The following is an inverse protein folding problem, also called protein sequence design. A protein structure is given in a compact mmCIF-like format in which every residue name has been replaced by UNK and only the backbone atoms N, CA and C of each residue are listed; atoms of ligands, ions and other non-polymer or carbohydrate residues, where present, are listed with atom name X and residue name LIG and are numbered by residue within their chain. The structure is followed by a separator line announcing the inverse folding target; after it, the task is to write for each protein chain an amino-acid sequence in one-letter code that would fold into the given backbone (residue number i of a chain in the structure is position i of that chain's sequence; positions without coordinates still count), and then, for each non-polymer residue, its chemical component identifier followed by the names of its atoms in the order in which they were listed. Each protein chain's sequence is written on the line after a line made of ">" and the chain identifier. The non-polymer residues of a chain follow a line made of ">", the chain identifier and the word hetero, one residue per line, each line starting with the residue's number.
data_IF_861762363318
#
_entry.id   IF_861762363318
#
_cell.length_a   1.000
_cell.length_b   1.000
_cell.length_c   1.000
_cell.angle_alpha   90.00
_cell.angle_beta   90.00
_cell.angle_gamma   90.00
#
_symmetry.space_group_name_H-M   'P 1'
#
loop_
_entity.id
_entity.type
_entity.pdbx_description
1 polymer ?
#
# COMPACT_ATOMS: atom_id res chain seq x y z
N UNK A 1 -10.58 -9.03 -14.77
CA UNK A 1 -10.03 -9.08 -13.52
C UNK A 1 -10.05 -10.11 -12.50
N UNK A 2 -8.66 -10.34 -11.46
CA UNK A 2 -8.73 -11.30 -10.71
C UNK A 2 -9.77 -11.53 -9.79
N UNK A 3 -10.64 -12.40 -9.43
CA UNK A 3 -11.57 -12.28 -8.29
C UNK A 3 -11.20 -12.90 -7.24
N UNK A 4 -10.73 -12.32 -6.33
CA UNK A 4 -10.25 -12.24 -4.74
C UNK A 4 -11.53 -12.59 -3.70
N UNK A 5 -11.66 -13.89 -3.66
CA UNK A 5 -12.45 -14.50 -2.52
C UNK A 5 -11.96 -13.63 -0.96
N UNK A 6 -13.09 -13.37 -0.69
CA UNK A 6 -12.74 -12.94 0.65
C UNK A 6 -12.63 -11.67 0.99
N UNK A 7 -12.13 -10.78 -0.07
CA UNK A 7 -11.56 -9.47 -0.01
C UNK A 7 -13.22 -8.74 -0.53
N UNK A 8 -13.25 -7.70 0.41
CA UNK A 8 -14.70 -6.97 0.48
C UNK A 8 -14.38 -5.21 0.24
N UNK A 9 -13.59 -5.33 -0.71
CA UNK A 9 -13.34 -3.68 -0.57
C UNK A 9 -11.67 -3.43 -0.59
N UNK A 10 -11.26 -1.85 -0.58
CA UNK A 10 -9.55 -1.57 -0.39
C UNK A 10 -8.89 -1.69 1.05
N UNK A 11 -8.03 -1.87 1.26
CA UNK A 11 -7.19 -1.71 2.68
C UNK A 11 -7.84 -1.22 3.66
N UNK A 12 -8.02 -0.23 3.47
CA UNK A 12 -8.44 1.08 4.94
C UNK A 12 -9.99 0.51 5.22
N UNK A 13 -10.60 -0.54 5.00
CA UNK A 13 -12.25 -1.11 5.11
C UNK A 13 -11.86 -1.79 6.37
N UNK A 14 -10.60 -2.62 6.38
CA UNK A 14 -10.87 -3.96 7.31
C UNK A 14 -9.67 -2.99 8.73
N UNK A 15 -9.59 -2.30 8.78
CA UNK A 15 -9.07 -1.19 9.56
C UNK A 15 -9.72 -1.15 10.98
N UNK A 16 -9.44 -1.22 12.25
CA UNK A 16 -10.08 -1.21 13.14
C UNK A 16 -11.15 0.27 13.81
N UNK A 17 -12.50 0.18 14.02
CA UNK A 17 -13.11 1.51 14.68
C UNK A 17 -12.61 2.77 14.88
N UNK A 18 -12.25 4.00 14.32
CA UNK A 18 -11.47 4.68 14.93
C UNK A 18 -10.18 4.79 14.22
N UNK A 19 -9.78 4.27 13.80
CA UNK A 19 -8.27 3.73 13.30
C UNK A 19 -8.21 4.48 11.79
N UNK A 20 -7.23 5.65 11.29
CA UNK A 20 -6.70 6.17 10.46
C UNK A 20 -5.90 5.50 9.56
N UNK A 21 -6.19 5.58 8.15
CA UNK A 21 -5.17 4.83 7.12
C UNK A 21 -3.82 5.65 6.95
N UNK A 22 -2.81 5.40 7.38
CA UNK A 22 -1.69 3.70 6.89
C UNK A 22 -1.79 3.47 8.41
N UNK A 23 -2.52 2.91 9.09
CA UNK A 23 -2.46 2.16 10.26
C UNK A 23 -2.14 0.71 10.13
N UNK A 24 -1.54 0.11 10.76
CA UNK A 24 -1.27 -1.38 10.91
C UNK A 24 -2.32 -2.24 11.56
N UNK A 25 -3.17 -1.06 12.87
CA UNK A 25 -4.42 -2.21 13.43
C UNK A 25 -5.65 -2.52 12.76
N UNK A 26 -5.16 -3.66 12.00
CA UNK A 26 -6.49 -4.32 11.64
C UNK A 26 -7.34 -5.31 12.53
N UNK A 27 -8.72 -5.26 11.97
CA UNK A 27 -10.05 -6.21 12.91
C UNK A 27 -9.61 -7.57 13.23
N UNK A 28 -9.50 -7.67 14.76
CA UNK A 28 -9.54 -9.46 14.92
C UNK A 28 -9.90 -10.33 13.99
N UNK A 29 -11.50 -10.00 13.76
CA UNK A 29 -12.27 -11.04 12.98
C UNK A 29 -11.49 -11.80 11.57
N UNK A 30 -10.93 -10.81 10.92
CA UNK A 30 -10.16 -10.65 9.88
C UNK A 30 -9.52 -12.09 9.66
N UNK A 31 -9.07 -12.57 8.65
CA UNK A 31 -8.70 -13.95 8.61
C UNK A 31 -6.83 -13.33 8.49
N UNK A 32 -5.98 -14.72 9.18
CA UNK A 32 -4.44 -13.97 9.00
C UNK A 32 -3.93 -13.58 7.66
N UNK A 33 -4.03 -13.81 6.69
CA UNK A 33 -3.93 -13.69 5.28
C UNK A 33 -4.50 -12.01 5.05
N UNK A 34 -5.84 -11.90 5.09
CA UNK A 34 -6.24 -10.41 5.08
C UNK A 34 -5.55 -9.37 6.11
N UNK A 35 -5.38 -9.73 6.71
CA UNK A 35 -4.47 -9.42 7.93
C UNK A 35 -3.10 -8.60 7.89
N UNK A 36 -2.62 -9.75 7.27
CA UNK A 36 -0.85 -9.69 6.73
C UNK A 36 -0.93 -8.84 5.06
N UNK A 37 -2.30 -9.05 4.69
CA UNK A 37 -1.97 -8.14 3.58
C UNK A 37 -2.22 -6.79 3.68
N UNK A 38 -3.42 -6.26 4.60
CA UNK A 38 -3.56 -4.59 4.96
C UNK A 38 -2.35 -4.04 5.48
N UNK A 39 -1.50 -4.75 6.70
CA UNK A 39 0.21 -4.50 7.12
C UNK A 39 0.80 -4.26 6.03
N UNK A 40 0.81 -4.83 5.31
CA UNK A 40 2.38 -5.27 4.34
C UNK A 40 1.76 -3.34 2.96
N UNK A 41 0.35 -3.74 2.86
CA UNK A 41 0.00 -2.32 2.13
C UNK A 41 -0.13 -1.31 2.52
N UNK A 42 -0.44 -1.09 4.38
CA UNK A 42 0.00 0.06 5.03
C UNK A 42 1.48 0.61 4.94
N UNK A 43 2.12 -0.62 4.83
CA UNK A 43 3.65 -0.12 5.35
C UNK A 43 4.51 0.40 3.77
N UNK A 44 3.62 -0.35 2.13
CA UNK A 44 3.96 0.46 1.70
C UNK A 44 3.75 1.69 1.42
N UNK A 45 2.18 2.06 1.87
CA UNK A 45 1.78 2.95 1.69
C UNK A 45 2.82 4.29 2.37
N UNK A 46 2.84 3.89 3.78
CA UNK A 46 4.21 4.90 4.71
C UNK A 46 5.27 5.00 3.81
N UNK A 47 5.93 4.01 3.40
CA UNK A 47 7.39 4.60 2.70
C UNK A 47 6.88 5.22 1.58
N UNK A 48 5.92 4.81 0.35
CA UNK A 48 5.40 6.28 -0.74
C UNK A 48 5.56 7.63 0.30
N UNK A 49 4.32 7.72 1.18
CA UNK A 49 4.26 9.14 1.53
C UNK A 49 5.24 9.25 1.70
N UNK A 50 6.36 8.50 2.76
CA UNK A 50 8.37 9.10 2.87
C UNK A 50 8.78 9.55 1.71
N UNK A 51 8.58 8.91 0.77
CA UNK A 51 9.90 9.20 -0.31
C UNK A 51 9.53 10.21 -1.31
N UNK A 52 8.18 10.32 -1.14
CA UNK A 52 7.14 11.60 -1.83
C UNK A 52 7.43 13.49 -1.05
N UNK A 53 8.01 13.19 0.25
CA UNK A 53 8.27 13.92 0.80
C UNK A 53 8.87 14.92 -0.08
N UNK A 54 8.64 16.42 -0.47
CA UNK A 54 9.37 17.14 -1.06
C UNK A 54 9.36 17.13 -2.42
N UNK A 55 8.36 15.83 -2.88
CA UNK A 55 8.31 15.53 -4.62
C UNK A 55 6.67 15.98 -5.18
N UNK A 56 6.94 16.45 -6.30
CA UNK A 56 5.65 16.53 -6.83
C UNK A 56 4.95 15.15 -7.07
N UNK A 57 3.87 14.70 -6.61
CA UNK A 57 3.20 13.48 -6.88
C UNK A 57 2.84 13.47 -8.07
N UNK A 58 2.51 14.74 -9.51
CA UNK A 58 2.14 14.82 -10.84
C UNK A 58 3.37 14.23 -11.05
N UNK A 59 4.68 14.50 -10.95
CA UNK A 59 5.94 14.40 -11.63
C UNK A 59 6.07 12.86 -11.64
N UNK A 60 6.01 12.78 -10.10
CA UNK A 60 6.42 10.76 -10.03
C UNK A 60 5.70 10.41 -10.80
N UNK A 61 4.27 10.63 -10.61
CA UNK A 61 3.31 9.46 -11.56
C UNK A 61 3.74 9.55 -13.26
N UNK A 62 3.89 10.84 -13.53
CA UNK A 62 4.23 11.03 -14.79
C UNK A 62 6.17 9.95 -15.45
N UNK A 63 6.85 9.95 -14.39
CA UNK A 63 8.28 9.43 -14.90
C UNK A 63 7.78 7.89 -14.44
N UNK A 64 6.86 7.54 -13.55
CA UNK A 64 6.93 6.04 -12.91
C UNK A 64 5.79 5.57 -14.14
N UNK A 65 5.11 6.23 -15.08
CA UNK A 65 3.87 5.76 -16.40
C UNK A 65 3.21 4.94 -15.59
N UNK A 66 2.44 5.73 -14.17
CA UNK A 66 1.30 5.52 -13.74
C UNK A 66 0.11 6.78 -13.67
N UNK A 67 -1.07 6.97 -13.53
CA UNK A 67 -2.21 7.26 -13.67
C UNK A 67 -1.73 8.28 -11.69
N UNK A 68 -1.91 9.34 -11.90
CA UNK A 68 -1.82 10.30 -10.84
C UNK A 68 -2.86 9.74 -9.45
N UNK A 69 -3.86 9.10 -10.29
CA UNK A 69 -4.95 8.89 -9.26
C UNK A 69 -4.18 7.79 -8.62
N UNK A 70 -3.88 6.79 -8.73
CA UNK A 70 -3.15 5.49 -8.78
C UNK A 70 -1.87 6.07 -7.21
N UNK A 71 -1.60 6.54 -7.34
CA UNK A 71 -0.90 7.37 -6.49
C UNK A 71 -1.53 7.64 -5.25
N UNK A 72 -2.35 8.75 -5.72
CA UNK A 72 -3.32 9.03 -3.82
C UNK A 72 -4.28 7.85 -3.88
N UNK A 73 -4.64 7.18 -4.30
CA UNK A 73 -5.17 6.16 -3.76
C UNK A 73 -4.54 5.09 -3.07
N UNK A 74 -3.42 4.90 -3.76
CA UNK A 74 -2.33 4.25 -2.31
C UNK A 74 -2.12 4.76 -1.26
N UNK A 75 -1.71 5.91 -1.63
CA UNK A 75 -1.91 6.56 -0.54
C UNK A 75 -2.87 6.97 0.78
N UNK A 76 -4.08 6.87 0.22
CA UNK A 76 -5.39 7.09 0.97
C UNK A 76 -6.10 5.39 1.35
N UNK A 77 -5.32 4.49 0.71
CA UNK A 77 -5.41 2.79 1.28
C UNK A 77 -7.09 2.73 0.26
N UNK A 78 -7.37 4.02 -0.71
CA UNK A 78 -8.40 3.61 -1.93
C UNK A 78 -8.34 2.12 -2.85
N UNK A 79 -7.03 1.69 -2.87
CA UNK A 79 -6.61 0.81 -3.39
C UNK A 79 -5.54 -0.47 -3.03
N UNK A 80 -5.75 -1.57 -3.31
CA UNK A 80 -4.65 -2.83 -3.34
C UNK A 80 -3.43 -2.41 -3.42
N UNK A 81 -2.50 -1.97 -3.59
CA UNK A 81 -1.01 -2.13 -4.33
C UNK A 81 -0.95 -3.37 -5.10
N UNK A 82 -0.46 -3.19 -6.18
CA UNK A 82 -0.11 -4.38 -7.15
C UNK A 82 1.05 -4.13 -7.81
N UNK A 83 1.70 -5.33 -7.94
CA UNK A 83 3.24 -5.68 -7.81
C UNK A 83 4.22 -4.70 -9.11
N UNK A 84 3.32 -4.32 -10.40
CA UNK A 84 3.95 -3.69 -11.14
C UNK A 84 3.94 -2.10 -11.28
N UNK A 85 2.80 -1.58 -10.57
CA UNK A 85 2.60 -0.03 -10.06
C UNK A 85 3.93 -0.50 -8.68
N UNK A 86 3.96 -0.95 -8.03
CA UNK A 86 5.03 -1.19 -6.92
C UNK A 86 6.70 -0.64 -7.37
N UNK A 87 6.84 -1.74 -8.30
CA UNK A 87 7.79 -1.70 -9.34
C UNK A 87 7.95 -0.22 -10.01
N UNK A 88 7.51 0.20 -10.63
CA UNK A 88 7.25 1.51 -11.72
C UNK A 88 7.86 2.87 -10.61
N UNK A 89 7.45 2.64 -9.44
CA UNK A 89 7.19 3.93 -8.49
C UNK A 89 8.49 3.70 -7.77
N UNK A 90 8.87 2.56 -7.56
CA UNK A 90 10.59 2.02 -6.88
C UNK A 90 11.66 1.97 -7.85
N UNK A 91 11.54 1.86 -9.16
CA UNK A 91 12.44 2.73 -10.56
C UNK A 91 12.27 4.46 -10.31
N UNK A 92 11.19 4.75 -10.25
CA UNK A 92 11.21 6.16 -10.64
C UNK A 92 11.13 7.12 -9.21
N UNK A 93 11.61 6.26 -8.47
CA UNK A 93 11.72 7.20 -7.18
C UNK A 93 12.80 7.09 -6.82
N UNK A 94 14.07 5.80 -7.00
CA UNK A 94 14.96 5.23 -6.65
C UNK A 94 14.94 4.52 -4.57
N UNK A 95 13.82 3.73 -4.89
CA UNK A 95 13.85 3.37 -3.32
C UNK A 95 12.50 2.08 -3.36
N UNK A 96 13.10 1.15 -2.20
CA UNK A 96 12.25 -0.22 -1.65
C UNK A 96 11.06 0.15 -1.31
N UNK A 97 10.05 0.19 -1.98
CA UNK A 97 8.35 0.10 -1.19
C UNK A 97 8.32 -1.04 -0.79
N UNK A 98 8.10 -1.99 -1.86
CA UNK A 98 8.27 -3.48 -1.00
C UNK A 98 9.06 -3.90 0.10
N UNK A 99 8.93 -3.69 0.89
CA UNK A 99 10.24 -4.37 2.75
C UNK A 99 9.01 -5.32 3.06
N UNK A 100 8.29 -5.96 3.36
CA UNK A 100 7.55 -6.43 4.33
C UNK A 100 7.94 -6.64 5.62
N UNK A 101 7.72 -6.22 6.82
CA UNK A 101 7.91 -6.58 8.08
C UNK A 101 7.71 -7.21 8.55
N UNK A 102 6.66 -8.26 7.91
CA UNK A 102 5.65 -9.19 8.44
C UNK A 102 6.97 -10.77 7.67
N UNK A 103 8.19 -10.99 8.37
CA UNK A 103 8.73 -11.76 7.76
C UNK A 103 10.19 -12.69 8.52
N UNK A 104 10.59 -10.88 9.49
CA UNK A 104 11.75 -10.21 9.52
C UNK A 104 12.43 -11.19 10.77
N UNK A 105 11.02 -11.51 11.49
CA UNK A 105 11.31 -12.21 13.21
C UNK A 105 11.50 -13.67 12.65
N UNK A 106 12.16 -13.97 11.57
CA UNK A 106 12.22 -15.40 11.31
C UNK A 106 13.83 -15.52 10.56
N UNK A 107 14.73 -14.78 11.40
CA UNK A 107 15.88 -15.33 11.14
C UNK A 107 17.04 -14.93 13.09
#
# INVERSE_FOLDING_TARGET
>A
MTQRRGVQGPPKVYLQTGVSWPSRRVRARESAPIRRAVIVSAEISQRLAEALEGRSITATAKAADVARTTVYDLLAGNSWPDVVTIMKLEEALEVTLWAPSVGAAAR
#
